data_IF_805434551240
#
_entry.id   IF_805434551240
#
_cell.length_a   1.000
_cell.length_b   1.000
_cell.length_c   1.000
_cell.angle_alpha   90.00
_cell.angle_beta   90.00
_cell.angle_gamma   90.00
#
_symmetry.space_group_name_H-M   'P 1'
#
loop_
_entity.id
_entity.type
_entity.pdbx_description
1 polymer ?
#
# COMPACT_ATOMS: atom_id res chain seq x y z
N UNK A 1 2.45 -29.24 5.08
CA UNK A 1 2.83 -28.21 5.94
C UNK A 1 1.50 -27.71 6.02
N UNK A 2 0.54 -28.29 7.56
CA UNK A 2 -0.80 -27.38 7.73
C UNK A 2 -1.01 -25.83 7.81
N UNK A 3 -1.87 -25.30 6.95
CA UNK A 3 -2.02 -23.95 6.56
C UNK A 3 -1.96 -23.83 8.47
N UNK A 4 -1.53 -22.33 9.13
CA UNK A 4 -2.54 -21.76 9.94
C UNK A 4 -3.65 -21.54 10.03
N UNK A 5 -4.32 -21.49 11.21
CA UNK A 5 -5.45 -21.20 11.23
C UNK A 5 -6.37 -19.84 10.65
N UNK A 6 -5.40 -19.17 10.61
CA UNK A 6 -5.44 -17.52 9.89
C UNK A 6 -5.53 -18.37 8.57
N UNK A 7 -4.30 -18.86 7.59
CA UNK A 7 -3.85 -19.28 6.45
C UNK A 7 -5.79 -19.83 5.86
N UNK A 8 -6.17 -21.01 6.37
CA UNK A 8 -6.93 -21.11 6.27
C UNK A 8 -8.22 -20.59 6.02
N UNK A 9 -8.46 -19.49 6.61
CA UNK A 9 -9.48 -18.75 6.41
C UNK A 9 -9.48 -17.32 5.52
N UNK A 10 -8.21 -16.97 4.95
CA UNK A 10 -8.14 -16.41 4.09
C UNK A 10 -6.97 -17.10 2.73
N UNK A 11 -7.45 -18.59 2.37
CA UNK A 11 -6.50 -18.62 1.38
C UNK A 11 -8.29 -18.96 0.51
N UNK A 12 -8.15 -18.45 -0.88
CA UNK A 12 -9.10 -18.35 -1.58
C UNK A 12 -10.34 -18.53 -1.43
N UNK A 13 -10.64 -17.32 -0.72
CA UNK A 13 -12.20 -17.09 -0.20
C UNK A 13 -12.97 -16.04 -0.61
N UNK A 14 -14.45 -16.37 -1.49
CA UNK A 14 -15.19 -15.34 -1.90
C UNK A 14 -15.83 -14.91 -0.84
N UNK A 15 -16.64 -14.02 -0.83
CA UNK A 15 -17.37 -13.24 0.27
C UNK A 15 -18.39 -12.39 -0.48
N UNK A 16 -19.49 -12.21 0.07
CA UNK A 16 -20.46 -11.41 -0.26
C UNK A 16 -20.24 -9.71 0.77
N UNK A 17 -20.54 -8.67 -0.03
CA UNK A 17 -20.47 -7.88 1.07
C UNK A 17 -22.28 -6.93 0.41
N UNK A 18 -22.43 -6.13 1.10
CA UNK A 18 -23.99 -5.68 1.13
C UNK A 18 -23.40 -4.20 0.14
N UNK A 19 -23.91 -4.06 -1.46
CA UNK A 19 -23.38 -3.78 -2.35
C UNK A 19 -24.35 -2.47 -2.80
N UNK A 20 -25.40 -2.20 -1.78
CA UNK A 20 -26.36 -0.94 -1.65
C UNK A 20 -25.71 0.02 -0.79
N UNK A 21 -24.81 -0.76 0.44
CA UNK A 21 -24.12 0.56 1.48
C UNK A 21 -23.09 0.39 0.52
N UNK A 22 -21.72 -0.65 0.38
CA UNK A 22 -20.16 -0.22 -0.65
C UNK A 22 -21.00 -0.05 -2.12
N UNK A 23 -21.47 0.25 -2.94
CA UNK A 23 -21.76 0.38 -4.33
C UNK A 23 -20.27 1.28 -4.76
N UNK A 24 -19.13 0.64 -4.88
CA UNK A 24 -17.88 0.63 -5.72
C UNK A 24 -18.02 0.89 -7.29
N UNK A 25 -19.41 0.14 -7.99
CA UNK A 25 -19.08 0.76 -9.67
C UNK A 25 -19.61 1.88 -9.48
N UNK A 26 -20.35 2.53 -8.69
CA UNK A 26 -21.42 3.75 -8.55
C UNK A 26 -20.33 5.06 -8.49
N UNK A 27 -19.70 4.23 -7.26
CA UNK A 27 -18.58 5.40 -6.25
C UNK A 27 -17.30 5.56 -7.75
N UNK A 28 -16.71 4.39 -8.50
CA UNK A 28 -15.99 4.50 -9.79
C UNK A 28 -16.85 5.21 -11.00
N UNK A 29 -17.63 4.87 -11.46
CA UNK A 29 -18.49 5.66 -12.22
C UNK A 29 -18.28 7.25 -12.26
N UNK A 30 -18.88 7.86 -10.65
CA UNK A 30 -19.15 9.14 -10.56
C UNK A 30 -17.67 9.73 -10.94
N UNK A 31 -16.40 8.83 -9.93
CA UNK A 31 -15.23 9.61 -10.32
C UNK A 31 -14.57 9.79 -11.85
N UNK A 32 -15.22 8.78 -12.70
CA UNK A 32 -14.52 8.55 -13.92
C UNK A 32 -15.59 9.88 -14.49
N UNK A 33 -16.66 10.13 -14.04
CA UNK A 33 -17.63 11.32 -15.02
C UNK A 33 -16.82 12.85 -14.59
N UNK A 34 -15.86 13.01 -13.78
CA UNK A 34 -15.25 14.29 -13.23
C UNK A 34 -14.61 14.62 -14.14
N UNK A 35 -14.52 13.88 -15.22
CA UNK A 35 -12.85 14.47 -16.40
C UNK A 35 -14.02 13.53 -17.53
N UNK A 36 -14.89 12.60 -17.83
CA UNK A 36 -15.63 11.67 -18.84
C UNK A 36 -17.02 11.54 -18.53
N UNK A 37 -17.60 13.17 -18.57
CA UNK A 37 -19.06 12.87 -18.06
C UNK A 37 -20.11 12.13 -19.48
N UNK A 38 -19.64 12.01 -19.96
CA UNK A 38 -20.99 10.97 -21.13
C UNK A 38 -20.52 9.65 -20.81
N UNK A 39 -19.21 9.25 -20.48
CA UNK A 39 -19.69 7.63 -19.43
C UNK A 39 -20.29 7.30 -18.89
N UNK A 40 -21.51 6.49 -19.38
CA UNK A 40 -22.30 5.88 -18.14
C UNK A 40 -22.47 4.22 -17.95
N UNK A 41 -21.29 3.88 -18.04
CA UNK A 41 -21.35 2.57 -17.63
C UNK A 41 -19.76 1.73 -18.55
N UNK A 42 -19.07 1.35 -16.86
CA UNK A 42 -18.05 0.97 -17.10
C UNK A 42 -17.20 -0.54 -17.88
N UNK A 43 -18.59 -1.15 -18.05
CA UNK A 43 -18.19 -1.92 -18.92
C UNK A 43 -17.75 -1.56 -20.57
N UNK A 44 -18.62 -0.62 -20.88
CA UNK A 44 -18.41 -0.14 -22.01
C UNK A 44 -17.03 1.03 -22.67
N UNK A 45 -16.07 1.05 -21.22
CA UNK A 45 -15.37 2.54 -21.28
C UNK A 45 -14.39 2.04 -22.46
N UNK A 46 -13.82 0.50 -23.61
CA UNK A 46 -13.10 0.40 -24.38
C UNK A 46 -13.96 0.67 -25.62
N UNK A 47 -15.12 1.11 -25.62
CA UNK A 47 -15.93 1.65 -26.74
C UNK A 47 -16.40 2.91 -26.96
N UNK A 48 -15.87 3.49 -25.37
CA UNK A 48 -16.25 5.27 -25.51
C UNK A 48 -14.99 5.85 -25.07
N UNK A 49 -13.78 5.57 -25.43
CA UNK A 49 -12.68 6.10 -24.67
C UNK A 49 -11.28 5.80 -25.81
N UNK A 50 -10.65 6.56 -26.16
CA UNK A 50 -9.33 5.87 -26.64
C UNK A 50 -8.43 4.98 -25.46
N UNK A 51 -7.36 4.82 -26.10
CA UNK A 51 -6.35 3.92 -25.17
C UNK A 51 -5.76 4.59 -24.18
N UNK A 52 -5.24 5.93 -24.75
CA UNK A 52 -5.17 7.55 -23.94
C UNK A 52 -6.02 7.67 -22.95
N UNK A 53 -7.07 7.73 -23.34
CA UNK A 53 -7.98 8.25 -22.44
C UNK A 53 -8.58 7.54 -21.42
N UNK A 54 -8.83 5.99 -21.39
CA UNK A 54 -8.48 4.94 -20.57
C UNK A 54 -7.36 4.80 -19.50
N UNK A 55 -6.15 5.33 -20.26
CA UNK A 55 -4.98 5.07 -18.92
C UNK A 55 -5.17 6.54 -17.91
N UNK A 56 -5.69 8.12 -18.63
CA UNK A 56 -6.09 9.07 -17.92
C UNK A 56 -7.04 8.76 -16.78
N UNK A 57 -8.47 7.90 -17.31
CA UNK A 57 -9.46 7.88 -16.63
C UNK A 57 -8.78 6.78 -15.28
N UNK A 58 -8.18 5.47 -15.56
CA UNK A 58 -7.58 4.69 -14.44
C UNK A 58 -6.63 5.62 -13.46
N UNK A 59 -5.67 6.21 -14.05
CA UNK A 59 -4.83 7.30 -13.62
C UNK A 59 -5.71 8.18 -11.88
N UNK A 60 -6.78 8.85 -12.79
CA UNK A 60 -7.37 9.85 -11.97
C UNK A 60 -8.09 8.71 -10.88
N UNK A 61 -8.98 7.54 -11.30
CA UNK A 61 -9.79 6.72 -10.64
C UNK A 61 -8.91 6.03 -9.08
N UNK A 62 -7.27 5.78 -9.44
CA UNK A 62 -6.21 5.19 -8.31
C UNK A 62 -5.73 6.62 -8.12
N UNK A 63 -6.24 7.89 -7.90
CA UNK A 63 -6.18 9.19 -7.25
C UNK A 63 -6.87 9.21 -6.44
N UNK A 64 -7.88 9.02 -6.61
CA UNK A 64 -9.43 9.39 -6.10
C UNK A 64 -9.26 8.30 -4.90
N UNK A 65 -8.93 7.06 -4.80
CA UNK A 65 -8.98 5.99 -3.90
C UNK A 65 -7.80 6.17 -2.54
N UNK A 66 -7.18 7.73 -2.55
CA UNK A 66 -6.69 8.30 -1.76
C UNK A 66 -7.52 9.68 -1.21
N UNK A 67 -8.84 9.51 -1.06
CA UNK A 67 -9.58 10.98 -1.10
C UNK A 67 -10.29 10.26 0.44
N UNK A 68 -10.32 11.36 0.94
CA UNK A 68 -11.15 10.74 2.30
C UNK A 68 -12.04 9.78 2.32
N UNK A 69 -13.49 10.51 1.76
CA UNK A 69 -14.28 9.92 1.23
C UNK A 69 -14.46 8.21 0.91
N UNK A 70 -13.00 8.34 0.17
CA UNK A 70 -13.18 6.74 -0.21
C UNK A 70 -12.53 6.08 0.70
N UNK A 71 -11.45 6.65 1.59
CA UNK A 71 -10.73 5.90 2.66
C UNK A 71 -11.65 5.28 4.00
N UNK A 72 -12.47 6.54 4.13
CA UNK A 72 -14.14 6.03 5.24
C UNK A 72 -14.61 4.93 4.98
N UNK A 73 -15.17 5.14 4.04
CA UNK A 73 -16.01 3.78 3.18
C UNK A 73 -15.17 2.40 2.96
N UNK A 74 -13.92 2.81 2.42
CA UNK A 74 -13.29 1.45 2.62
C UNK A 74 -12.86 0.83 4.29
N UNK A 75 -12.66 1.69 5.38
CA UNK A 75 -12.40 1.44 6.32
C UNK A 75 -13.57 0.79 7.13
N UNK A 76 -14.89 1.49 6.61
CA UNK A 76 -16.35 0.46 7.21
C UNK A 76 -15.91 -0.71 6.57
N UNK A 77 -16.16 -1.02 5.50
CA UNK A 77 -15.59 -1.79 4.37
C UNK A 77 -15.61 -3.44 5.12
N UNK A 78 -13.73 -2.40 5.28
CA UNK A 78 -12.28 -3.68 5.70
C UNK A 78 -13.14 -4.15 7.53
N UNK A 79 -13.84 -3.66 8.23
CA UNK A 79 -14.25 -3.30 9.28
C UNK A 79 -15.47 -4.47 9.39
N UNK A 80 -16.39 -4.76 8.78
CA UNK A 80 -17.33 -5.34 8.59
C UNK A 80 -17.12 -6.66 8.44
N UNK A 81 -15.80 -7.28 8.14
CA UNK A 81 -15.45 -8.53 8.00
C UNK A 81 -14.40 -9.04 8.67
N UNK A 82 -13.14 -8.13 8.33
CA UNK A 82 -11.61 -8.11 8.82
C UNK A 82 -11.63 -8.89 10.29
N UNK A 83 -11.96 -8.11 11.32
CA UNK A 83 -11.82 -8.37 12.32
C UNK A 83 -12.16 -9.55 12.85
N UNK A 84 -13.72 -10.16 12.81
CA UNK A 84 -13.67 -11.48 13.42
C UNK A 84 -13.17 -12.80 12.30
N UNK A 85 -12.44 -12.49 11.68
CA UNK A 85 -11.41 -13.47 10.63
C UNK A 85 -9.97 -13.43 11.50
N UNK A 86 -9.44 -12.44 12.05
CA UNK A 86 -8.23 -11.82 12.88
C UNK A 86 -8.29 -12.65 14.16
N UNK A 87 -9.16 -12.96 14.65
CA UNK A 87 -9.25 -13.14 16.20
C UNK A 87 -8.96 -11.57 16.89
N UNK A 88 -9.67 -10.48 16.54
CA UNK A 88 -9.77 -9.06 16.88
C UNK A 88 -7.98 -8.54 16.97
N UNK A 89 -7.03 -8.99 16.54
CA UNK A 89 -5.86 -8.77 16.63
C UNK A 89 -6.44 -7.10 15.32
N UNK A 90 -5.14 -6.52 15.83
CA UNK A 90 -5.18 -4.79 15.21
C UNK A 90 -4.32 -5.50 13.45
N UNK A 91 -4.93 -4.38 13.09
CA UNK A 91 -4.75 -4.34 11.23
C UNK A 91 -4.05 -3.18 10.57
N UNK A 92 -3.59 -3.17 9.50
CA UNK A 92 -3.72 -2.05 8.79
C UNK A 92 -4.20 -2.18 7.25
N UNK A 93 -4.49 -1.04 7.15
CA UNK A 93 -4.97 -1.00 5.06
C UNK A 93 -3.87 -0.13 4.34
N UNK A 94 -3.82 -0.43 3.20
CA UNK A 94 -2.86 0.00 2.17
C UNK A 94 -3.78 1.35 2.56
N UNK A 95 -2.89 2.42 1.85
CA UNK A 95 -3.27 3.62 1.95
C UNK A 95 -3.77 3.74 1.17
N UNK A 96 -3.65 3.65 -0.65
CA UNK A 96 -4.18 3.85 -1.73
C UNK A 96 -4.27 2.53 -2.49
N UNK A 97 -5.35 2.15 -2.85
CA UNK A 97 -5.78 1.17 -3.74
C UNK A 97 -5.39 0.97 -5.23
N UNK A 98 -5.21 0.07 -5.24
CA UNK A 98 -4.62 -0.59 -7.26
C UNK A 98 -5.97 -0.58 -7.68
N UNK A 99 -6.29 0.18 -8.79
CA UNK A 99 -7.05 -0.21 -9.59
C UNK A 99 -6.69 -0.48 -10.85
N UNK A 100 -7.36 -1.47 -11.47
CA UNK A 100 -7.34 -2.30 -12.80
C UNK A 100 -8.14 -1.99 -13.93
N UNK A 101 -8.16 -1.91 -14.78
CA UNK A 101 -8.79 -1.40 -15.83
C UNK A 101 -8.31 -2.46 -17.10
N UNK A 102 -8.98 -3.49 -17.40
CA UNK A 102 -8.54 -4.53 -18.89
C UNK A 102 -9.69 -4.18 -19.40
N UNK A 103 -9.59 -3.95 -20.68
CA UNK A 103 -10.20 -3.72 -21.83
C UNK A 103 -10.10 -5.29 -22.97
N UNK A 104 -11.05 -5.38 -23.63
CA UNK A 104 -10.68 -6.52 -24.31
C UNK A 104 -9.91 -6.43 -25.59
N UNK A 105 -9.54 -7.79 -25.80
CA UNK A 105 -8.44 -7.90 -27.06
C UNK A 105 -7.58 -6.95 -26.83
N UNK A 106 -7.05 -6.57 -26.53
CA UNK A 106 -5.53 -6.14 -25.91
C UNK A 106 -4.24 -6.67 -25.74
N UNK A 107 -3.91 -6.96 -27.08
CA UNK A 107 -2.15 -7.37 -27.07
C UNK A 107 -1.28 -6.32 -26.20
N UNK A 108 -1.55 -4.59 -26.36
CA UNK A 108 -0.85 -3.89 -26.50
C UNK A 108 -1.06 -2.48 -25.74
N UNK A 109 -1.70 -2.22 -24.71
CA UNK A 109 -2.73 -1.39 -24.09
C UNK A 109 -2.34 -1.76 -22.92
N UNK A 110 -1.52 -1.62 -22.07
CA UNK A 110 -1.84 -1.79 -20.69
C UNK A 110 -0.56 -3.33 -20.83
N UNK A 111 -0.01 -3.50 -19.88
CA UNK A 111 1.39 -4.57 -20.29
C UNK A 111 -0.12 -5.73 -19.01
N UNK A 112 -0.39 -6.57 -19.56
CA UNK A 112 -0.86 -7.99 -19.82
C UNK A 112 0.03 -8.00 -18.12
N UNK A 113 -0.57 -8.45 -16.59
CA UNK A 113 0.02 -8.84 -15.66
C UNK A 113 0.20 -10.37 -15.87
N UNK A 114 1.19 -10.71 -16.17
CA UNK A 114 1.60 -12.20 -16.00
C UNK A 114 1.30 -12.80 -14.82
N UNK A 115 1.75 -13.64 -14.79
CA UNK A 115 1.84 -14.57 -13.13
C UNK A 115 2.51 -14.08 -12.85
N UNK A 116 2.34 -13.78 -11.51
CA UNK A 116 3.14 -13.67 -10.10
C UNK A 116 2.93 -13.85 -8.84
N UNK A 117 3.36 -13.52 -7.83
CA UNK A 117 2.99 -13.48 -6.48
C UNK A 117 3.13 -12.09 -6.02
N UNK A 118 2.52 -12.11 -4.74
CA UNK A 118 2.47 -11.02 -4.51
C UNK A 118 4.20 -10.44 -3.54
N UNK A 119 4.63 -11.47 -2.81
CA UNK A 119 5.92 -11.74 -2.69
C UNK A 119 7.01 -10.96 -3.48
N UNK A 120 7.07 -11.35 -4.57
CA UNK A 120 7.85 -10.96 -5.58
C UNK A 120 7.96 -9.30 -5.65
N UNK A 121 6.84 -8.56 -5.30
CA UNK A 121 6.62 -7.62 -5.56
C UNK A 121 6.71 -6.58 -4.30
N UNK A 122 7.43 -7.16 -3.50
CA UNK A 122 7.50 -6.71 -1.87
C UNK A 122 6.81 -6.34 -1.01
N UNK A 123 5.88 -7.69 -0.93
CA UNK A 123 4.61 -7.67 -0.16
C UNK A 123 4.79 -8.62 0.67
N UNK A 124 4.67 -8.47 1.66
CA UNK A 124 4.81 -9.86 2.94
C UNK A 124 4.20 -10.47 2.61
N UNK A 125 4.77 -11.46 3.54
CA UNK A 125 3.56 -13.00 3.61
C UNK A 125 2.33 -12.37 4.48
N UNK A 126 2.54 -11.80 5.79
CA UNK A 126 1.20 -10.56 6.44
C UNK A 126 0.42 -9.97 6.21
N UNK A 127 1.01 -9.57 4.86
CA UNK A 127 -0.22 -9.25 3.56
C UNK A 127 -1.31 -9.76 3.09
N UNK A 128 -2.55 -9.52 2.54
CA UNK A 128 -3.36 -10.47 2.29
C UNK A 128 -4.22 -9.48 1.45
N UNK A 129 -4.72 -10.28 0.06
CA UNK A 129 -5.11 -8.97 -0.76
C UNK A 129 -6.57 -9.45 -1.08
N UNK A 130 -7.52 -8.37 -0.76
CA UNK A 130 -8.97 -7.85 -1.11
C UNK A 130 -9.05 -7.56 -2.33
N UNK A 131 -9.64 -8.32 -3.50
CA UNK A 131 -9.93 -8.29 -4.76
C UNK A 131 -11.46 -7.72 -4.83
N UNK A 132 -11.46 -6.41 -5.64
CA UNK A 132 -13.46 -6.30 -5.44
C UNK A 132 -13.53 -5.56 -6.88
N UNK A 133 -14.07 -6.63 -7.69
CA UNK A 133 -14.38 -6.53 -9.02
C UNK A 133 -15.77 -5.46 -8.93
N UNK A 134 -15.78 -4.32 -9.96
CA UNK A 134 -16.56 -3.06 -9.78
C UNK A 134 -17.43 -3.40 -11.42
N UNK A 135 -16.99 -4.52 -11.80
CA UNK A 135 -18.03 -4.51 -13.14
C UNK A 135 -17.98 -6.35 -13.30
N UNK A 136 -18.70 -7.42 -14.03
CA UNK A 136 -18.73 -8.54 -13.94
C UNK A 136 -17.15 -8.92 -14.52
N UNK A 137 -16.69 -10.06 -13.50
CA UNK A 137 -15.05 -10.77 -13.72
C UNK A 137 -15.94 -12.19 -13.90
N UNK A 138 -15.39 -12.79 -15.56
CA UNK A 138 -15.96 -13.91 -15.20
C UNK A 138 -14.98 -14.24 -16.75
N UNK A 139 -14.83 -15.65 -16.52
CA UNK A 139 -14.26 -16.57 -17.80
C UNK A 139 -12.53 -15.98 -18.01
N UNK A 140 -12.56 -15.34 -19.29
CA UNK A 140 -11.35 -14.44 -19.63
C UNK A 140 -11.27 -13.65 -19.33
N UNK A 141 -12.08 -12.44 -18.77
CA UNK A 141 -12.41 -11.51 -18.24
C UNK A 141 -12.12 -11.09 -16.37
N UNK A 142 -11.16 -12.01 -16.06
CA UNK A 142 -11.31 -12.34 -14.62
C UNK A 142 -9.73 -12.55 -14.36
N UNK A 143 -9.56 -12.66 -12.87
CA UNK A 143 -7.98 -13.21 -12.33
C UNK A 143 -8.15 -14.23 -12.38
N UNK A 144 -7.19 -14.89 -12.58
CA UNK A 144 -6.78 -16.28 -12.42
C UNK A 144 -5.77 -16.60 -11.82
N UNK A 145 -5.87 -17.89 -10.99
CA UNK A 145 -5.19 -18.27 -9.96
C UNK A 145 -5.16 -19.19 -9.58
N UNK A 146 -3.55 -19.73 -9.11
CA UNK A 146 -3.33 -21.11 -8.78
C UNK A 146 -3.31 -21.43 -7.33
N UNK A 147 -3.63 -22.68 -6.98
CA UNK A 147 -4.05 -23.04 -5.31
C UNK A 147 -2.32 -22.96 -4.76
N UNK A 148 -2.81 -22.49 -3.50
CA UNK A 148 -1.74 -21.89 -2.61
C UNK A 148 -0.39 -23.44 -2.98
N UNK A 149 -0.70 -24.54 -2.67
CA UNK A 149 0.04 -25.51 -2.53
C UNK A 149 0.69 -25.43 -4.13
N UNK A 150 -0.22 -25.74 -4.87
CA UNK A 150 0.96 -25.49 -6.28
C UNK A 150 2.06 -24.84 -6.15
N UNK A 151 1.26 -23.25 -6.07
CA UNK A 151 2.10 -21.35 -5.92
C UNK A 151 3.30 -21.68 -5.86
N UNK A 152 3.34 -22.80 -4.43
CA UNK A 152 4.85 -22.67 -3.54
C UNK A 152 5.37 -23.51 -4.06
N UNK A 153 5.10 -24.81 -4.90
CA UNK A 153 5.99 -25.87 -5.66
C UNK A 153 6.32 -24.85 -7.01
N UNK A 154 5.66 -24.72 -7.48
CA UNK A 154 6.16 -23.81 -8.62
C UNK A 154 6.85 -22.60 -8.80
N UNK A 155 6.92 -21.73 -7.15
CA UNK A 155 7.68 -20.86 -7.14
C UNK A 155 9.19 -21.24 -6.62
N UNK A 156 8.98 -22.43 -6.07
CA UNK A 156 10.45 -23.37 -5.58
C UNK A 156 11.39 -23.98 -7.02
N UNK A 157 10.23 -24.32 -7.63
CA UNK A 157 10.92 -24.12 -9.28
C UNK A 157 11.62 -23.17 -9.79
N UNK A 158 10.97 -22.07 -10.08
CA UNK A 158 11.38 -20.86 -10.16
C UNK A 158 12.71 -19.89 -9.61
N UNK A 159 13.04 -20.11 -8.71
CA UNK A 159 14.22 -19.90 -7.86
C UNK A 159 14.69 -20.77 -8.34
N UNK A 160 15.08 -22.05 -8.26
CA UNK A 160 16.01 -23.06 -9.15
C UNK A 160 16.72 -22.84 -9.75
N UNK A 161 15.43 -23.17 -10.49
CA UNK A 161 15.63 -23.11 -12.26
C UNK A 161 15.70 -22.42 -13.09
N UNK A 162 15.57 -20.67 -12.66
CA UNK A 162 15.46 -19.15 -13.21
C UNK A 162 14.85 -19.21 -14.27
N UNK A 163 13.57 -19.75 -14.20
CA UNK A 163 12.14 -19.69 -15.38
C UNK A 163 12.15 -17.96 -15.87
N UNK A 164 12.27 -18.40 -17.29
CA UNK A 164 11.66 -16.86 -17.78
C UNK A 164 10.15 -17.05 -17.53
N UNK A 165 9.64 -15.51 -17.78
CA UNK A 165 8.43 -15.05 -17.66
C UNK A 165 7.56 -16.06 -18.57
N UNK A 166 7.45 -16.71 -19.56
CA UNK A 166 6.77 -17.11 -20.45
C UNK A 166 6.82 -19.16 -20.03
N UNK A 167 8.17 -19.62 -19.18
CA UNK A 167 8.38 -20.55 -18.87
C UNK A 167 6.91 -20.57 -17.58
N UNK A 168 7.23 -19.38 -16.60
CA UNK A 168 6.04 -19.26 -15.58
C UNK A 168 5.04 -19.34 -15.72
N UNK A 169 4.52 -18.40 -16.80
CA UNK A 169 2.81 -18.08 -17.89
C UNK A 169 2.28 -19.83 -17.77
N UNK A 170 3.58 -20.42 -18.96
CA UNK A 170 3.17 -21.25 -19.42
C UNK A 170 2.50 -22.46 -18.45
N UNK A 171 3.50 -22.92 -17.55
CA UNK A 171 3.26 -23.72 -16.06
C UNK A 171 2.06 -23.41 -15.22
N UNK A 172 2.14 -21.95 -15.11
CA UNK A 172 0.79 -21.76 -13.92
C UNK A 172 -0.84 -22.16 -14.46
N UNK A 173 -0.67 -21.47 -16.12
CA UNK A 173 -1.82 -22.34 -17.28
C UNK A 173 -2.31 -23.16 -16.73
N UNK A 174 -1.84 -24.21 -16.69
CA UNK A 174 -2.20 -25.87 -16.52
C UNK A 174 -2.89 -26.25 -15.17
N UNK A 175 -2.39 -24.83 -14.23
CA UNK A 175 -2.75 -25.08 -12.90
C UNK A 175 -3.82 -24.14 -12.38
N UNK A 176 -4.11 -23.10 -12.99
CA UNK A 176 -4.99 -21.93 -13.39
C UNK A 176 -6.29 -21.86 -13.39
N UNK A 177 -7.32 -21.05 -12.50
CA UNK A 177 -8.59 -21.45 -12.93
C UNK A 177 -8.72 -19.82 -12.54
N UNK A 178 -10.24 -20.03 -13.18
CA UNK A 178 -10.85 -18.34 -13.29
C UNK A 178 -11.43 -17.72 -11.64
N UNK A 179 -11.23 -16.91 -11.04
CA UNK A 179 -12.06 -16.38 -10.23
C UNK A 179 -13.38 -15.67 -10.81
N UNK A 180 -14.61 -16.15 -10.87
CA UNK A 180 -15.76 -15.51 -11.42
C UNK A 180 -16.60 -14.65 -10.53
N UNK A 181 -16.58 -13.83 -10.53
CA UNK A 181 -17.53 -12.70 -9.43
C UNK A 181 -18.23 -11.53 -10.07
N UNK A 182 -19.01 -11.09 -9.71
CA UNK A 182 -19.76 -9.89 -9.61
C UNK A 182 -20.07 -8.88 -8.93
N UNK A 183 -20.04 -7.82 -9.19
CA UNK A 183 -20.28 -6.52 -8.20
C UNK A 183 -20.89 -6.92 -7.11
N UNK A 184 -21.04 -6.74 -5.59
CA UNK A 184 -21.23 -7.20 -4.58
C UNK A 184 -20.43 -8.48 -4.01
N UNK A 185 -19.21 -8.75 -4.89
CA UNK A 185 -18.36 -9.67 -4.09
C UNK A 185 -17.41 -9.58 -4.22
N UNK A 186 -16.00 -10.02 -2.98
CA UNK A 186 -14.93 -10.00 -3.25
C UNK A 186 -14.12 -11.03 -2.47
N UNK A 187 -12.74 -10.86 -3.08
CA UNK A 187 -12.21 -12.26 -3.05
C UNK A 187 -11.16 -11.78 -2.05
N UNK A 188 -11.03 -12.69 -1.31
CA UNK A 188 -9.16 -13.07 -0.28
C UNK A 188 -8.43 -13.44 -0.75
N UNK A 189 -7.31 -13.17 -0.92
CA UNK A 189 -6.22 -14.62 -1.05
C UNK A 189 -4.96 -14.12 -0.72
N UNK A 190 -4.13 -14.89 -0.67
CA UNK A 190 -2.45 -14.89 0.19
C UNK A 190 -1.24 -13.92 -0.68
N UNK A 191 -0.26 -14.07 -0.42
CA UNK A 191 0.50 -13.01 -0.94
C UNK A 191 1.58 -14.04 -2.09
N UNK A 192 1.23 -15.39 -1.88
CA UNK A 192 2.40 -16.58 -2.36
C UNK A 192 1.26 -16.86 -3.10
N UNK A 193 0.38 -16.72 -3.19
CA UNK A 193 -0.84 -17.83 -4.58
C UNK A 193 -0.19 -16.55 -6.04
N UNK A 194 -0.15 -17.50 -6.68
CA UNK A 194 0.15 -17.38 -8.07
C UNK A 194 -1.17 -16.69 -8.86
N UNK A 195 -0.94 -15.44 -9.32
CA UNK A 195 -2.46 -15.03 -9.73
C UNK A 195 -2.02 -14.28 -10.71
N UNK A 196 -2.68 -13.93 -12.11
CA UNK A 196 -2.45 -12.90 -13.54
C UNK A 196 -3.79 -12.45 -14.35
N UNK A 197 -3.32 -12.69 -15.49
CA UNK A 197 -4.60 -12.23 -16.00
C UNK A 197 -4.48 -12.97 -17.49
N UNK A 198 -5.46 -13.31 -17.95
CA UNK A 198 -5.13 -13.93 -19.70
C UNK A 198 -6.28 -12.79 -20.68
N UNK A 199 -5.69 -13.14 -21.96
CA UNK A 199 -6.25 -11.97 -22.88
C UNK A 199 -7.43 -12.22 -22.25
N UNK A 200 -8.62 -10.71 -22.49
CA UNK A 200 -9.88 -10.51 -21.96
C UNK A 200 -10.48 -10.80 -23.42
N UNK A 201 -11.36 -11.91 -23.67
CA UNK A 201 -12.13 -12.10 -25.15
C UNK A 201 -13.79 -11.84 -24.97
N UNK A 202 -13.95 -11.56 -23.27
CA UNK A 202 -15.69 -11.21 -23.62
C UNK A 202 -15.74 -10.13 -24.02
N UNK A 203 -15.48 -9.80 -24.50
CA UNK A 203 -15.90 -8.32 -24.97
C UNK A 203 -16.59 -7.27 -24.42
N UNK A 204 -16.50 -6.77 -22.82
CA UNK A 204 -16.36 -6.15 -22.01
C UNK A 204 -15.28 -5.88 -21.83
N UNK A 205 -15.27 -4.27 -21.00
CA UNK A 205 -14.27 -3.54 -19.54
C UNK A 205 -14.35 -4.53 -18.56
N UNK A 206 -13.13 -4.79 -17.80
CA UNK A 206 -13.70 -4.94 -16.85
C UNK A 206 -12.49 -3.87 -15.79
N UNK A 207 -13.32 -3.19 -14.63
CA UNK A 207 -12.76 -2.50 -13.55
C UNK A 207 -12.65 -2.93 -12.06
N UNK A 208 -11.70 -3.12 -11.73
CA UNK A 208 -11.57 -4.16 -10.50
C UNK A 208 -10.40 -3.40 -9.39
N UNK A 209 -10.54 -3.46 -8.56
CA UNK A 209 -9.54 -2.74 -7.20
C UNK A 209 -8.92 -4.43 -6.25
N UNK A 210 -7.75 -3.95 -6.54
CA UNK A 210 -7.02 -4.59 -5.03
C UNK A 210 -6.03 -3.87 -4.52
N UNK A 211 -6.54 -4.15 -3.04
CA UNK A 211 -6.66 -3.92 -1.80
C UNK A 211 -5.73 -4.88 -0.86
N UNK A 212 -4.68 -4.33 0.07
CA UNK A 212 -4.21 -5.09 0.99
C UNK A 212 -4.59 -4.87 2.12
N UNK A 213 -4.37 -5.30 3.36
CA UNK A 213 -4.49 -5.76 4.71
C UNK A 213 -3.17 -6.59 5.41
N UNK A 214 -2.40 -5.63 6.46
CA UNK A 214 -1.65 -6.17 7.16
C UNK A 214 -2.16 -6.81 8.13
N UNK A 215 -1.91 -7.94 9.24
CA UNK A 215 -1.64 -8.01 10.14
C UNK A 215 -0.81 -8.01 11.82
N UNK A 216 -1.34 -7.16 12.72
CA UNK A 216 -0.17 -7.12 13.43
C UNK A 216 0.42 -8.42 13.81
N UNK A 217 2.21 -8.41 13.67
CA UNK A 217 2.72 -9.67 14.56
C UNK A 217 3.64 -10.22 12.90
N UNK A 218 2.75 -10.05 11.76
CA UNK A 218 3.27 -10.36 10.93
C UNK A 218 3.65 -9.76 9.74
N UNK A 219 4.71 -10.06 9.03
CA UNK A 219 5.63 -10.09 7.87
C UNK A 219 5.06 -8.86 7.00
N UNK A 220 5.32 -8.02 7.00
CA UNK A 220 5.17 -6.49 5.66
C UNK A 220 5.86 -6.68 4.48
N UNK A 221 6.98 -7.36 4.30
CA UNK A 221 7.85 -7.53 3.15
C UNK A 221 8.36 -6.00 3.18
N UNK A 222 8.22 -5.34 1.76
CA UNK A 222 8.48 -3.88 1.90
C UNK A 222 7.79 -3.12 1.94
N UNK A 223 6.00 -3.05 2.56
CA UNK A 223 5.63 -2.46 2.45
C UNK A 223 4.93 -2.06 3.85
N UNK A 224 5.92 -1.22 4.32
CA UNK A 224 6.35 -0.37 5.44
C UNK A 224 4.95 0.17 6.17
N UNK A 225 4.85 -0.24 7.48
CA UNK A 225 3.62 0.94 8.32
C UNK A 225 4.09 2.14 8.21
N UNK A 226 2.59 3.13 7.79
CA UNK A 226 2.82 4.37 7.84
C UNK A 226 3.06 4.68 6.86
N UNK A 227 3.79 4.49 5.32
CA UNK A 227 3.98 4.99 4.36
C UNK A 227 3.02 4.20 3.53
N UNK A 228 3.05 3.30 3.18
CA UNK A 228 2.36 2.56 1.90
C UNK A 228 1.16 1.45 3.25
N UNK A 229 0.93 1.11 4.22
CA UNK A 229 0.25 0.69 4.78
C UNK A 229 -0.30 1.81 5.94
N UNK A 230 -1.37 1.95 6.18
CA UNK A 230 -2.35 2.84 7.47
C UNK A 230 -3.06 2.18 8.37
N UNK A 231 -3.40 2.58 9.64
CA UNK A 231 -4.04 2.35 10.31
C UNK A 231 -5.51 2.63 10.18
N UNK A 232 -6.49 1.57 10.15
CA UNK A 232 -7.97 2.19 10.14
C UNK A 232 -8.41 3.90 10.69
N UNK A 233 -9.32 4.46 10.14
CA UNK A 233 -9.23 5.95 10.86
C UNK A 233 -8.15 6.96 10.44
N UNK A 234 -7.00 6.47 10.14
CA UNK A 234 -5.77 7.27 10.10
C UNK A 234 -6.21 7.60 8.13
N UNK A 235 -6.83 9.04 8.09
CA UNK A 235 -7.25 9.62 6.61
C UNK A 235 -6.59 10.56 6.18
N UNK A 236 -5.24 10.71 6.87
CA UNK A 236 -4.30 12.37 6.39
C UNK A 236 -3.97 11.86 4.73
N UNK A 237 -4.64 12.27 4.14
CA UNK A 237 -4.45 12.31 3.36
C UNK A 237 -2.85 13.51 3.08
N UNK A 238 -2.38 13.16 2.22
CA UNK A 238 -1.18 14.02 2.11
C UNK A 238 -1.76 15.98 1.55
N UNK A 239 -2.58 16.13 2.23
CA UNK A 239 -2.81 17.99 1.83
C UNK A 239 -2.31 18.74 1.83
N UNK A 240 -1.95 19.68 0.57
CA UNK A 240 -0.36 20.54 0.94
C UNK A 240 -1.04 21.29 2.04
N UNK A 241 -0.62 21.33 2.83
CA UNK A 241 -0.72 22.44 3.79
C UNK A 241 0.48 23.50 3.81
N UNK A 242 -0.07 24.74 4.35
CA UNK A 242 0.97 25.79 3.82
C UNK A 242 1.21 26.21 5.49
N UNK A 243 2.46 25.85 5.27
CA UNK A 243 3.69 26.01 6.49
C UNK A 243 4.52 27.33 5.88
N UNK A 244 4.43 28.63 5.25
CA UNK A 244 5.22 29.38 4.80
C UNK A 244 5.51 30.36 5.57
N UNK A 245 5.32 30.19 6.26
CA UNK A 245 5.07 31.33 7.57
C UNK A 245 5.98 30.54 8.97
N UNK A 246 6.56 29.36 8.88
CA UNK A 246 7.04 28.50 9.77
C UNK A 246 8.38 28.72 9.94
N UNK A 247 9.05 28.52 10.57
CA UNK A 247 11.12 28.21 10.89
C UNK A 247 11.18 27.21 10.38
N UNK A 248 12.10 26.32 9.74
CA UNK A 248 12.18 24.89 9.26
C UNK A 248 13.44 24.81 9.27
N UNK A 249 14.12 23.37 9.44
CA UNK A 249 15.66 22.99 9.04
C UNK A 249 14.90 21.45 8.46
N UNK A 250 15.79 20.82 7.77
CA UNK A 250 15.73 19.32 7.22
C UNK A 250 16.42 18.87 7.95
N UNK A 251 16.59 17.33 8.10
CA UNK A 251 17.23 16.44 8.90
C UNK A 251 17.51 15.06 7.92
N UNK A 252 18.13 14.11 8.11
CA UNK A 252 18.43 13.41 7.01
C UNK A 252 19.24 11.99 8.41
N UNK A 253 18.66 11.48 8.91
CA UNK A 253 19.48 10.09 9.73
C UNK A 253 20.14 8.97 8.95
N UNK A 254 21.10 8.09 9.71
CA UNK A 254 22.16 6.99 9.42
C UNK A 254 21.42 5.83 9.71
N UNK A 255 20.50 6.32 10.85
CA UNK A 255 20.50 5.41 12.15
C UNK A 255 19.52 4.24 12.21
N UNK A 256 18.99 3.75 11.13
CA UNK A 256 17.58 2.72 10.92
C UNK A 256 18.39 1.62 10.01
N UNK A 257 18.04 0.49 10.57
CA UNK A 257 18.26 -0.55 9.44
C UNK A 257 17.61 -0.26 7.89
N UNK A 258 15.97 1.01 8.16
CA UNK A 258 15.88 1.47 6.75
C UNK A 258 16.85 2.65 5.77
N UNK A 259 17.13 3.36 7.11
CA UNK A 259 18.24 4.90 6.09
C UNK A 259 19.40 4.29 5.85
N UNK A 260 20.18 2.98 6.44
CA UNK A 260 21.28 2.58 5.88
C UNK A 260 21.11 2.01 4.42
N UNK A 261 19.89 2.05 4.23
CA UNK A 261 19.92 1.40 2.53
C UNK A 261 19.23 2.77 1.37
N UNK A 262 18.84 4.08 1.82
CA UNK A 262 18.87 4.91 1.57
C UNK A 262 19.79 5.82 1.37
N UNK A 263 20.70 5.79 0.42
CA UNK A 263 21.61 7.06 0.08
C UNK A 263 21.40 8.83 0.68
N UNK A 264 22.00 9.51 1.10
CA UNK A 264 21.54 11.11 1.46
C UNK A 264 20.82 11.69 0.42
N UNK A 265 21.51 11.79 -1.29
CA UNK A 265 21.04 11.99 -1.81
C UNK A 265 19.46 11.70 -2.10
N UNK A 266 18.94 10.47 -2.02
CA UNK A 266 17.59 9.94 -2.42
C UNK A 266 16.33 10.75 -0.99
N UNK A 267 17.12 10.83 0.14
CA UNK A 267 16.13 11.21 1.68
C UNK A 267 16.45 12.60 1.33
N UNK A 268 17.39 12.69 0.75
CA UNK A 268 17.06 14.67 0.55
C UNK A 268 15.68 15.07 -0.42
N UNK A 269 16.00 14.13 -1.47
CA UNK A 269 14.86 14.21 -2.57
C UNK A 269 13.48 14.02 -2.21
N UNK A 270 13.46 13.15 -1.23
CA UNK A 270 11.99 12.98 -0.67
C UNK A 270 11.89 13.79 0.26
N UNK A 271 12.51 14.61 1.43
CA UNK A 271 12.13 15.96 1.90
C UNK A 271 11.77 17.02 1.19
N UNK A 272 12.75 17.77 -0.10
CA UNK A 272 12.47 18.63 -0.71
C UNK A 272 11.18 18.57 -1.56
N UNK A 273 11.04 17.42 -2.22
CA UNK A 273 9.67 17.22 -2.57
C UNK A 273 8.10 17.83 -1.61
N UNK A 274 8.52 16.78 -0.35
CA UNK A 274 7.56 17.61 0.95
C UNK A 274 7.48 18.73 1.29
N UNK A 275 8.81 19.39 1.13
CA UNK A 275 8.73 20.85 1.52
C UNK A 275 8.19 21.65 0.88
N UNK A 276 8.50 21.09 -0.94
CA UNK A 276 8.23 21.89 -2.14
C UNK A 276 5.89 21.83 -1.54
N UNK A 277 5.83 20.79 -1.60
CA UNK A 277 3.87 20.29 -1.65
C UNK A 277 3.57 20.97 -0.41
N UNK A 278 3.93 21.48 0.89
CA UNK A 278 3.84 21.58 2.09
C UNK A 278 3.93 23.35 2.33
N UNK A 279 4.76 23.35 0.92
CA UNK A 279 5.58 24.77 1.33
C UNK A 279 6.17 25.35 2.52
N UNK A 280 6.78 24.73 2.84
CA UNK A 280 8.20 24.61 3.80
C UNK A 280 9.18 25.06 3.21
N UNK A 281 9.41 26.18 4.13
CA UNK A 281 10.64 27.04 3.71
C UNK A 281 11.70 26.90 4.47
N UNK A 282 12.82 25.58 4.25
CA UNK A 282 13.67 25.69 5.52
C UNK A 282 14.71 26.05 5.00
N UNK A 283 15.65 26.76 6.29
CA UNK A 283 16.91 27.21 6.19
C UNK A 283 18.33 26.86 6.25
N UNK A 284 18.36 25.24 6.46
CA UNK A 284 19.44 24.70 6.54
C UNK A 284 19.20 23.26 6.30
N UNK A 285 19.78 22.29 6.21
CA UNK A 285 19.85 20.76 6.10
C UNK A 285 20.86 20.16 6.66
N UNK A 286 20.27 19.55 7.67
CA UNK A 286 21.31 18.86 8.37
C UNK A 286 21.08 17.73 8.55
N UNK A 287 22.22 16.85 9.04
CA UNK A 287 22.21 15.40 8.90
C UNK A 287 22.63 14.58 10.35
N UNK A 288 22.65 13.46 10.49
CA UNK A 288 23.02 13.07 12.01
C UNK A 288 24.42 12.67 11.38
N UNK A 289 25.44 12.29 12.41
CA UNK A 289 26.57 11.78 12.26
C UNK A 289 26.30 10.01 12.08
N UNK A 290 27.57 10.05 11.45
CA UNK A 290 27.23 7.92 11.68
C UNK A 290 27.91 7.31 12.54
N UNK A 291 27.21 6.31 12.92
CA UNK A 291 27.15 5.68 13.99
C UNK A 291 26.81 6.47 15.29
N UNK A 292 26.04 7.29 15.29
CA UNK A 292 25.22 8.48 16.82
C UNK A 292 24.03 7.52 16.53
N UNK A 293 24.03 5.89 16.88
CA UNK A 293 22.34 5.16 17.10
C UNK A 293 21.50 6.69 18.14
N UNK A 294 21.57 6.91 19.23
CA UNK A 294 21.45 7.83 19.85
C UNK A 294 20.62 8.99 19.13
N UNK A 295 21.04 9.78 18.05
CA UNK A 295 20.61 10.84 17.68
C UNK A 295 20.71 11.72 18.38
N UNK A 296 22.05 12.41 18.76
CA UNK A 296 22.63 13.39 19.48
C UNK A 296 22.13 15.03 18.56
N UNK A 297 22.12 14.57 17.49
CA UNK A 297 22.53 15.48 16.42
C UNK A 297 20.61 16.82 16.35
N UNK A 298 19.99 15.53 16.26
CA UNK A 298 18.61 15.69 16.32
C UNK A 298 17.91 16.43 17.40
N UNK A 299 18.25 15.86 18.77
CA UNK A 299 18.07 16.42 19.61
C UNK A 299 18.78 17.46 19.85
N UNK A 300 19.83 18.01 19.36
CA UNK A 300 20.12 19.07 19.63
C UNK A 300 19.43 20.43 18.84
N UNK A 301 19.36 19.98 17.56
CA UNK A 301 18.62 20.61 16.64
C UNK A 301 16.94 21.22 17.62
N UNK A 302 16.47 20.02 17.92
CA UNK A 302 14.90 20.58 18.43
C UNK A 302 15.41 21.36 19.58
N UNK A 303 16.20 21.28 20.45
CA UNK A 303 16.60 22.35 21.61
C UNK A 303 16.69 24.02 21.66
N UNK A 304 17.11 24.02 19.62
CA UNK A 304 17.48 25.31 19.12
C UNK A 304 15.56 25.55 18.96
N UNK A 305 14.32 24.80 18.98
CA UNK A 305 12.67 25.13 18.84
C UNK A 305 12.83 25.73 17.47
N UNK A 306 12.89 24.97 16.39
CA UNK A 306 12.56 25.80 14.96
C UNK A 306 10.99 25.80 15.12
N UNK A 307 10.37 26.24 14.13
CA UNK A 307 8.86 25.62 14.20
C UNK A 307 9.04 24.03 13.87
N UNK A 308 9.42 23.69 12.90
CA UNK A 308 9.43 22.47 12.26
C UNK A 308 10.68 21.75 12.07
N UNK A 309 11.19 20.64 12.04
CA UNK A 309 11.96 19.85 11.51
C UNK A 309 11.38 18.83 10.82
N UNK A 310 11.90 18.21 9.38
CA UNK A 310 11.41 17.89 7.98
C UNK A 310 12.52 16.52 8.53
N UNK A 311 11.91 15.36 8.57
CA UNK A 311 12.76 13.65 8.75
C UNK A 311 12.45 13.56 7.16
N UNK A 312 13.63 12.44 6.79
CA UNK A 312 13.10 11.60 5.41
C UNK A 312 11.83 10.54 5.85
N UNK A 313 11.72 10.16 7.25
CA UNK A 313 10.92 8.72 7.44
C UNK A 313 11.16 9.12 8.87
N UNK A 314 9.79 8.35 9.51
CA UNK A 314 9.70 7.54 11.15
C UNK A 314 10.92 6.63 10.94
N UNK A 315 11.17 5.93 10.55
CA UNK A 315 12.02 4.67 10.67
C UNK A 315 13.77 5.49 10.22
N UNK A 316 13.63 6.99 10.06
CA UNK A 316 15.33 7.68 10.41
C UNK A 316 15.15 7.83 11.94
N UNK A 317 14.44 7.35 12.78
CA UNK A 317 14.56 7.23 14.76
C UNK A 317 15.27 6.28 14.49
N UNK A 318 15.92 6.81 15.88
CA UNK A 318 16.48 4.94 17.00
C UNK A 318 15.83 4.21 17.11
N UNK A 319 16.25 2.65 16.80
CA UNK A 319 15.73 1.50 16.73
C UNK A 319 15.42 1.16 18.41
N UNK A 320 16.12 2.04 19.39
CA UNK A 320 16.38 2.21 20.78
C UNK A 320 14.81 3.07 21.36
N UNK A 321 13.89 1.95 21.76
CA UNK A 321 12.47 2.54 22.36
C UNK A 321 12.30 3.21 22.79
N UNK A 322 13.03 3.22 24.07
CA UNK A 322 13.53 4.38 25.55
C UNK A 322 13.97 5.76 24.98
N UNK A 323 15.22 5.78 24.00
CA UNK A 323 15.84 7.17 23.36
C UNK A 323 14.79 7.36 22.46
N UNK A 324 14.10 6.63 21.49
CA UNK A 324 12.91 6.95 20.81
C UNK A 324 12.09 7.90 21.57
N UNK A 325 11.53 7.64 22.15
CA UNK A 325 10.47 8.31 23.24
C UNK A 325 10.97 9.19 24.12
N UNK A 326 12.44 9.44 24.31
CA UNK A 326 12.42 10.76 25.14
C UNK A 326 12.28 11.96 24.18
N UNK A 327 13.00 11.55 23.07
CA UNK A 327 13.57 12.16 21.49
C UNK A 327 12.28 13.40 21.35
N UNK A 328 11.26 12.29 20.76
CA UNK A 328 9.91 12.44 20.68
C UNK A 328 8.96 13.56 21.59
N UNK A 329 9.37 12.90 22.61
CA UNK A 329 8.82 13.96 23.52
C UNK A 329 9.64 15.28 24.11
N UNK A 330 10.92 14.96 23.87
CA UNK A 330 11.14 16.15 23.96
C UNK A 330 11.15 17.43 22.71
N UNK A 331 9.95 16.90 21.68
CA UNK A 331 9.94 17.63 20.47
C UNK A 331 8.96 18.28 20.77
N UNK A 332 7.96 17.45 21.47
CA UNK A 332 6.41 17.95 21.90
C UNK A 332 6.59 18.92 23.22
N UNK A 333 7.46 19.06 24.11
CA UNK A 333 7.91 19.71 24.81
C UNK A 333 8.58 20.96 24.73
N UNK A 334 9.26 20.94 23.56
CA UNK A 334 9.62 22.53 23.04
C UNK A 334 8.88 22.86 21.95
N UNK A 335 7.84 22.54 22.25
CA UNK A 335 6.54 22.67 20.39
C UNK A 335 7.44 22.85 19.02
N UNK A 336 8.10 22.10 18.96
CA UNK A 336 8.81 21.37 17.56
C UNK A 336 8.01 20.35 16.92
N UNK A 337 7.60 20.48 15.74
CA UNK A 337 6.62 19.68 15.26
C UNK A 337 8.31 19.11 14.08
N UNK A 338 8.07 17.34 14.28
CA UNK A 338 8.48 16.63 13.57
C UNK A 338 7.24 16.28 12.43
N UNK A 339 7.95 16.61 11.35
CA UNK A 339 7.22 15.69 9.96
C UNK A 339 8.42 14.69 8.97
N UNK A 340 7.62 13.85 8.62
CA UNK A 340 8.30 12.63 8.54
C UNK A 340 7.76 12.56 6.87
N UNK A 341 8.62 12.74 5.88
CA UNK A 341 8.21 13.19 4.20
C UNK A 341 7.57 11.82 3.75
N UNK A 342 7.95 10.67 3.84
CA UNK A 342 7.98 9.32 3.55
C UNK A 342 6.58 8.96 3.69
N UNK A 343 5.91 8.89 5.39
CA UNK A 343 5.17 8.95 5.93
C UNK A 343 4.27 9.66 5.18
N UNK A 344 3.94 10.91 4.92
CA UNK A 344 3.79 11.86 5.14
C UNK A 344 2.85 12.22 6.69
N UNK A 345 3.35 12.40 7.49
CA UNK A 345 2.73 12.67 8.67
C UNK A 345 3.76 12.99 9.76
N UNK A 346 2.98 14.03 10.71
CA UNK A 346 3.95 14.69 11.30
C UNK A 346 3.36 14.33 13.23
N UNK A 347 4.67 14.70 14.26
CA UNK A 347 4.29 14.79 15.23
C UNK A 347 3.82 16.09 15.96
N UNK A 348 2.87 16.52 16.42
CA UNK A 348 2.57 18.20 17.14
C UNK A 348 1.34 17.57 18.51
N UNK A 349 1.09 16.26 18.70
CA UNK A 349 0.18 15.80 19.77
C UNK A 349 0.48 14.37 20.42
N UNK A 350 0.46 14.14 21.24
CA UNK A 350 0.39 13.13 21.76
C UNK A 350 -0.34 12.05 21.70
N UNK A 351 -1.66 12.47 20.53
CA UNK A 351 -1.99 10.94 19.71
C UNK A 351 -1.34 10.83 18.68
N UNK A 352 -0.49 11.92 18.02
CA UNK A 352 0.65 11.75 16.80
C UNK A 352 1.61 10.25 17.28
N UNK A 353 2.02 10.97 18.78
CA UNK A 353 3.14 10.04 19.30
C UNK A 353 2.79 8.54 19.59
N UNK A 354 1.80 8.46 19.90
CA UNK A 354 0.85 7.36 19.44
C UNK A 354 0.71 6.45 18.57
N UNK A 355 0.21 7.09 17.64
CA UNK A 355 0.37 6.73 15.97
C UNK A 355 1.80 6.15 15.44
N UNK A 356 2.17 7.24 15.94
CA UNK A 356 4.00 6.66 15.47
C UNK A 356 4.61 5.71 16.12
N UNK A 357 4.31 5.13 16.97
CA UNK A 357 4.66 4.31 18.02
C UNK A 357 3.92 3.25 17.63
N UNK A 358 2.52 2.99 17.23
CA UNK A 358 1.88 1.98 16.73
C UNK A 358 2.36 1.64 15.32
N UNK A 359 2.62 2.67 14.54
CA UNK A 359 3.48 2.23 13.08
C UNK A 359 4.90 1.49 13.37
N UNK A 360 6.08 2.05 14.39
CA UNK A 360 6.81 1.05 14.46
C UNK A 360 6.78 0.00 15.14
N UNK A 361 5.73 -0.35 15.61
CA UNK A 361 5.36 -1.64 16.57
C UNK A 361 5.36 -2.60 15.18
N UNK A 362 3.98 -1.99 14.42
CA UNK A 362 3.82 -2.82 13.50
C UNK A 362 5.27 -3.02 12.38
N UNK A 363 5.84 -2.46 12.31
CA UNK A 363 7.23 -2.78 11.91
C UNK A 363 8.67 -3.85 12.14
N UNK A 364 8.07 -4.49 13.26
CA UNK A 364 9.17 -4.95 14.48
C UNK A 364 8.60 -6.53 14.51
N UNK A 365 7.73 -6.75 13.17
CA UNK A 365 6.92 -8.10 12.43
C UNK A 365 8.43 -8.91 12.79
N UNK A 366 8.04 -10.30 13.55
CA UNK A 366 9.17 -11.31 13.17
C UNK A 366 9.31 -11.49 11.63
N UNK A 367 9.91 -12.38 11.31
CA UNK A 367 10.86 -11.94 10.07
C UNK A 367 10.73 -13.55 10.00
N UNK A 368 10.02 -14.35 9.08
CA UNK A 368 9.53 -15.35 9.24
C UNK A 368 10.94 -16.80 8.65
N UNK A 369 11.13 -17.54 9.43
CA UNK A 369 12.18 -18.39 9.10
C UNK A 369 12.26 -19.07 7.79
N UNK A 370 11.50 -18.72 6.87
CA UNK A 370 11.02 -19.21 5.43
C UNK A 370 11.72 -18.37 4.55
N UNK A 371 13.23 -19.47 4.81
CA UNK A 371 14.17 -19.13 3.45
C UNK A 371 14.24 -20.58 2.78
N UNK A 372 13.92 -20.04 1.23
CA UNK A 372 13.85 -20.81 0.18
C UNK A 372 14.55 -21.69 -0.08
N UNK A 373 14.97 -22.63 1.27
CA UNK A 373 15.78 -24.32 1.04
C UNK A 373 15.62 -25.00 -0.06
#
# INVERSE_FOLDING_TARGET
>A
MKLSVLEEHWNNKTFNYNIEKYNWPKWALSVIQEIAPHITDLETLHKNLSASEIVKVSKHVQNACSRRDFMEKFDDFVASFVPQKINNKRYMIQRQGTLRVVIPNQENVGRRLAFHQGIFVGNGRGCRTIWTPFTEAKGTNTMWMVGIEKSREITKKIIKEKWSLEKIEDECLKYAFPIDLKPGQSHLFLQEMLHGNVNNEEGYTRVSMDMRILIEGEEHGRRYPGGFMRLPGDHEVADSSDYSNKSAITYAGWNSDFSKYIPLHYQRSIIDQYCEKNKINYTSYEFENEHCDWMPGLEYYIKQSPDIIVLNSIYSLTNDIQRRTEILQTALKNNVELHFANESCSLKTLQDLEKIETYLDFAVAKKDPYVWE
#
